data_IF_485387260304
#
_entry.id   IF_485387260304
#
_cell.length_a   1.000
_cell.length_b   1.000
_cell.length_c   1.000
_cell.angle_alpha   90.00
_cell.angle_beta   90.00
_cell.angle_gamma   90.00
#
_symmetry.space_group_name_H-M   'P 1'
#
loop_
_entity.id
_entity.type
_entity.pdbx_description
1 polymer ?
#
# COMPACT_ATOMS: atom_id res chain seq x y z
N UNK A 1 15.93 2.68 35.27
CA UNK A 1 14.83 3.55 34.67
C UNK A 1 14.99 3.21 33.00
N UNK A 2 13.83 3.18 32.41
CA UNK A 2 13.83 3.12 31.00
C UNK A 2 13.34 4.72 30.13
N UNK A 3 13.61 4.97 29.34
CA UNK A 3 12.99 5.78 28.37
C UNK A 3 12.19 4.65 27.33
N UNK A 4 10.89 5.80 27.36
CA UNK A 4 9.71 5.14 26.47
C UNK A 4 10.23 5.26 24.91
N UNK A 5 10.29 4.35 23.89
CA UNK A 5 9.98 4.97 22.41
C UNK A 5 9.09 5.70 21.92
N UNK A 6 8.27 5.59 22.53
CA UNK A 6 6.92 6.49 21.72
C UNK A 6 7.24 7.52 22.41
N UNK A 7 6.81 7.91 23.77
CA UNK A 7 6.04 9.45 24.19
C UNK A 7 7.56 10.01 25.30
N UNK A 8 8.97 9.59 25.30
CA UNK A 8 10.64 9.68 26.30
C UNK A 8 10.27 9.70 27.42
N UNK A 9 8.79 9.90 28.12
CA UNK A 9 8.52 9.18 29.26
C UNK A 9 9.61 8.20 30.18
N UNK A 10 10.03 8.18 31.28
CA UNK A 10 10.85 7.27 32.39
C UNK A 10 10.48 6.75 32.52
N UNK A 11 10.51 5.31 32.66
CA UNK A 11 9.41 4.10 33.01
C UNK A 11 10.24 2.91 34.20
N UNK A 12 9.86 2.72 34.75
CA UNK A 12 10.06 1.37 35.59
C UNK A 12 9.48 0.06 35.13
N UNK A 13 8.50 -0.02 34.40
CA UNK A 13 7.29 -1.11 34.73
C UNK A 13 7.68 -0.99 33.22
N UNK A 14 6.73 -2.24 32.75
CA UNK A 14 6.35 -3.02 31.61
C UNK A 14 5.85 -1.95 30.38
N UNK A 15 5.07 -1.71 31.01
CA UNK A 15 4.21 -0.44 29.96
C UNK A 15 4.29 1.04 30.68
N UNK A 16 4.30 2.09 29.63
CA UNK A 16 4.79 3.36 30.21
C UNK A 16 3.63 3.78 30.59
N UNK A 17 3.85 4.39 31.66
CA UNK A 17 2.29 5.30 32.20
C UNK A 17 2.17 6.34 31.73
N UNK A 18 2.66 7.43 30.93
CA UNK A 18 2.40 8.04 30.56
C UNK A 18 1.41 8.03 28.92
N UNK A 19 2.06 6.71 28.07
CA UNK A 19 1.36 6.30 26.96
C UNK A 19 0.88 5.02 26.49
N UNK A 20 1.26 3.97 27.81
CA UNK A 20 0.45 2.89 27.70
C UNK A 20 1.58 2.23 26.69
N UNK A 21 2.28 2.11 26.23
CA UNK A 21 3.34 1.55 25.41
C UNK A 21 4.02 0.50 25.59
N UNK A 22 4.06 -0.39 25.47
CA UNK A 22 5.44 -1.40 26.27
C UNK A 22 6.88 -0.99 25.75
N UNK A 23 7.28 -0.52 27.06
CA UNK A 23 8.60 0.16 27.41
C UNK A 23 9.68 -0.78 26.34
N UNK A 24 10.06 -1.88 26.37
CA UNK A 24 10.55 -2.73 25.48
C UNK A 24 10.22 -3.38 24.44
N UNK A 25 9.69 -2.90 23.30
CA UNK A 25 8.89 -3.64 22.53
C UNK A 25 9.59 -4.53 21.84
N UNK A 26 9.17 -6.21 21.74
CA UNK A 26 9.72 -6.75 20.86
C UNK A 26 10.04 -6.68 19.38
N UNK A 27 10.87 -7.02 18.55
CA UNK A 27 11.21 -6.44 17.40
C UNK A 27 10.39 -7.18 16.65
N UNK A 28 9.49 -6.73 15.64
CA UNK A 28 8.63 -7.20 14.65
C UNK A 28 9.03 -9.07 14.03
N UNK A 29 8.05 -9.76 13.96
CA UNK A 29 7.88 -10.58 13.18
C UNK A 29 6.72 -11.03 12.29
N UNK A 30 6.24 -11.46 11.43
CA UNK A 30 5.28 -11.85 10.31
C UNK A 30 3.89 -12.36 11.57
N UNK A 31 4.09 -13.23 12.37
CA UNK A 31 3.26 -13.56 13.31
C UNK A 31 2.82 -12.29 14.55
N UNK A 32 3.90 -11.07 14.97
CA UNK A 32 3.35 -10.30 15.22
C UNK A 32 2.40 -8.92 14.50
N UNK A 33 2.65 -9.06 13.39
CA UNK A 33 1.81 -8.29 12.34
C UNK A 33 0.42 -8.22 11.98
N UNK A 34 -0.07 -9.54 12.44
CA UNK A 34 -1.34 -10.23 12.35
C UNK A 34 -2.13 -10.18 13.80
N UNK A 35 -1.17 -10.72 14.31
CA UNK A 35 -1.67 -10.45 16.13
C UNK A 35 -1.88 -9.49 16.13
N UNK A 36 -3.56 -9.90 16.67
CA UNK A 36 -4.94 -9.02 16.84
C UNK A 36 -5.81 -8.74 15.91
N UNK A 37 -6.10 -9.35 14.97
CA UNK A 37 -6.64 -8.87 13.89
C UNK A 37 -8.23 -9.16 14.21
N UNK A 38 -8.77 -9.77 15.41
CA UNK A 38 -10.02 -9.71 15.44
C UNK A 38 -11.02 -8.85 16.58
N UNK A 39 -10.41 -7.76 16.81
CA UNK A 39 -11.27 -6.62 17.49
C UNK A 39 -10.93 -5.32 17.03
N UNK A 40 -11.67 -4.86 16.67
CA UNK A 40 -12.00 -3.41 16.01
C UNK A 40 -11.41 -2.84 14.46
N UNK A 41 -12.18 -3.36 13.59
CA UNK A 41 -11.62 -2.75 12.39
C UNK A 41 -11.91 -1.46 11.98
N UNK A 42 -13.03 -0.92 12.24
CA UNK A 42 -13.84 0.60 12.11
C UNK A 42 -13.46 1.53 13.16
N UNK A 43 -12.50 1.90 13.69
CA UNK A 43 -12.27 3.10 14.67
C UNK A 43 -11.35 4.37 14.20
N UNK A 44 -12.32 4.75 13.26
CA UNK A 44 -11.60 5.83 12.52
C UNK A 44 -11.51 7.29 13.44
N UNK A 45 -10.65 6.66 14.44
CA UNK A 45 -10.31 7.69 16.02
C UNK A 45 -9.27 8.75 15.27
N UNK A 46 -9.00 9.52 15.83
CA UNK A 46 -7.53 10.72 15.66
C UNK A 46 -6.55 9.59 15.41
N UNK A 47 -6.12 8.67 15.84
CA UNK A 47 -4.81 7.91 15.38
C UNK A 47 -5.08 7.98 13.74
N UNK A 48 -6.01 7.60 12.90
CA UNK A 48 -6.10 7.72 11.33
C UNK A 48 -5.09 9.33 10.78
N UNK A 49 -5.81 10.21 10.95
CA UNK A 49 -5.50 11.44 10.05
C UNK A 49 -3.84 11.55 10.69
N UNK A 50 -3.50 11.41 11.81
CA UNK A 50 -2.69 11.40 12.29
C UNK A 50 -1.11 10.68 11.83
N UNK A 51 -1.76 9.49 11.54
CA UNK A 51 -0.84 8.93 10.62
C UNK A 51 -0.65 8.92 9.82
N UNK A 52 -2.01 9.40 8.89
CA UNK A 52 -1.61 9.91 7.24
C UNK A 52 -0.61 11.01 7.16
N UNK A 53 -1.00 11.98 8.10
CA UNK A 53 -0.34 13.24 8.22
C UNK A 53 1.68 13.24 8.37
N UNK A 54 1.90 12.18 9.27
CA UNK A 54 3.03 11.66 9.44
C UNK A 54 3.60 10.99 8.76
N UNK A 55 2.94 9.94 7.42
CA UNK A 55 3.36 9.10 6.65
C UNK A 55 4.02 10.02 5.68
N UNK A 56 2.88 11.16 5.27
CA UNK A 56 2.94 12.15 4.07
C UNK A 56 4.19 13.11 3.99
N UNK A 57 4.42 13.76 5.53
CA UNK A 57 5.27 14.28 5.83
C UNK A 57 6.72 13.85 6.16
N UNK A 58 6.74 12.41 6.49
CA UNK A 58 8.24 11.87 7.28
C UNK A 58 7.90 10.45 7.10
N UNK A 59 7.95 9.68 5.68
CA UNK A 59 7.33 8.17 5.36
C UNK A 59 8.27 7.42 5.88
N UNK A 60 9.82 7.95 5.70
CA UNK A 60 10.58 6.60 6.42
C UNK A 60 11.13 7.11 7.72
N UNK A 61 10.97 8.19 8.23
CA UNK A 61 11.36 8.43 9.79
C UNK A 61 9.96 7.58 10.67
N UNK A 62 8.81 8.17 9.78
CA UNK A 62 7.53 7.25 10.91
C UNK A 62 7.77 5.81 10.62
N UNK A 63 7.95 5.16 9.23
CA UNK A 63 8.01 3.80 9.12
C UNK A 63 9.09 2.87 9.89
N UNK A 64 10.19 3.84 9.80
CA UNK A 64 10.83 3.57 10.94
C UNK A 64 10.83 3.21 12.32
N UNK A 65 10.47 4.53 13.25
CA UNK A 65 9.76 4.68 14.52
C UNK A 65 9.26 3.55 15.07
N UNK A 66 7.95 3.30 13.51
CA UNK A 66 7.69 2.33 13.86
C UNK A 66 7.68 1.05 14.44
N UNK A 67 8.33 0.73 13.01
CA UNK A 67 9.28 -0.95 13.42
C UNK A 67 10.55 -0.69 14.36
N UNK A 68 10.68 0.24 15.17
CA UNK A 68 11.67 0.56 16.20
C UNK A 68 11.03 0.53 17.46
N UNK A 69 9.47 0.62 17.68
CA UNK A 69 8.72 0.42 18.65
C UNK A 69 7.97 1.39 19.12
N UNK A 70 7.91 2.43 18.04
CA UNK A 70 6.48 3.66 18.75
C UNK A 70 5.53 3.40 18.08
N UNK A 71 4.69 2.61 18.18
CA UNK A 71 3.62 1.95 17.90
C UNK A 71 2.10 2.38 18.38
N UNK A 72 2.17 3.12 19.70
CA UNK A 72 0.94 3.54 20.61
C UNK A 72 0.15 4.22 19.51
N UNK A 73 1.39 5.60 18.75
CA UNK A 73 0.11 6.77 18.10
C UNK A 73 0.14 6.83 16.72
N UNK A 74 0.37 5.53 16.26
CA UNK A 74 -0.12 4.94 14.73
C UNK A 74 -1.04 4.09 15.05
N UNK A 75 -1.86 3.65 13.83
CA UNK A 75 -2.60 2.62 13.10
C UNK A 75 -1.84 1.61 12.61
N UNK A 76 -2.08 0.27 13.28
CA UNK A 76 -1.10 -1.05 12.83
C UNK A 76 -1.46 -1.28 11.58
N UNK A 77 -0.33 -1.43 10.66
CA UNK A 77 -0.12 -1.30 9.38
C UNK A 77 -0.88 -1.96 8.16
N UNK A 78 -0.81 -3.03 8.39
CA UNK A 78 -1.93 -4.14 7.84
C UNK A 78 -3.48 -3.30 7.81
N UNK A 79 -3.67 -3.52 9.56
CA UNK A 79 -5.48 -2.67 9.72
C UNK A 79 -5.05 -1.35 8.65
N UNK A 80 -4.29 0.03 8.51
CA UNK A 80 -4.61 0.67 7.93
C UNK A 80 -4.83 0.63 6.36
N UNK A 81 -3.50 -0.54 5.47
CA UNK A 81 -3.80 -0.96 4.36
C UNK A 81 -5.02 -1.09 4.34
N UNK A 82 -5.33 -2.34 5.16
CA UNK A 82 -6.65 -2.78 4.40
C UNK A 82 -8.03 -2.10 4.30
N UNK A 83 -8.14 -1.67 5.24
CA UNK A 83 -9.13 -0.31 5.22
C UNK A 83 -8.85 0.52 4.05
N UNK A 84 -7.99 0.85 3.95
CA UNK A 84 -7.89 1.85 2.38
C UNK A 84 -7.71 1.35 1.31
N UNK A 85 -7.33 -0.15 1.54
CA UNK A 85 -8.17 -1.01 0.16
C UNK A 85 -9.14 -0.86 -0.21
N UNK A 86 -9.50 -1.64 0.99
CA UNK A 86 -11.16 -1.62 0.85
C UNK A 86 -12.00 -0.57 -0.09
N UNK A 87 -11.83 0.24 0.85
CA UNK A 87 -12.61 1.96 0.46
C UNK A 87 -12.18 2.17 -1.49
N UNK A 88 -10.33 1.93 -1.77
CA UNK A 88 -10.47 1.68 -3.29
C UNK A 88 -11.07 1.27 -4.01
N UNK A 89 -10.91 -0.05 -3.58
CA UNK A 89 -11.89 -1.56 -4.86
C UNK A 89 -13.30 -0.83 -4.60
N UNK A 90 -13.85 -0.56 -3.94
CA UNK A 90 -15.30 0.19 -3.88
C UNK A 90 -15.91 1.03 -4.43
N UNK A 91 -14.85 2.26 -4.27
CA UNK A 91 -15.01 3.81 -5.00
C UNK A 91 -14.64 2.96 -6.48
N UNK A 92 -13.79 2.54 -6.85
CA UNK A 92 -13.20 1.91 -8.34
C UNK A 92 -14.68 1.08 -9.03
N UNK A 93 -15.00 0.24 -8.06
CA UNK A 93 -16.07 -0.76 -8.81
C UNK A 93 -17.51 0.40 -8.62
N UNK A 94 -17.92 1.39 -7.67
CA UNK A 94 -18.99 2.41 -8.31
C UNK A 94 -18.26 3.12 -9.15
N UNK A 95 -17.73 3.74 -9.46
CA UNK A 95 -16.90 4.82 -10.64
C UNK A 95 -16.84 3.67 -12.32
N UNK A 96 -16.48 2.46 -11.86
CA UNK A 96 -16.68 1.69 -13.13
C UNK A 96 -17.60 1.79 -13.45
N UNK A 97 -18.95 1.28 -12.42
CA UNK A 97 -20.14 0.86 -13.13
C UNK A 97 -21.17 1.64 -13.81
N UNK A 98 -20.78 3.09 -13.00
CA UNK A 98 -21.70 4.67 -13.57
C UNK A 98 -21.10 5.46 -14.68
N UNK A 99 -19.50 5.12 -15.07
CA UNK A 99 -18.55 6.08 -15.72
C UNK A 99 -18.69 5.10 -17.14
N UNK A 100 -17.98 3.37 -16.94
CA UNK A 100 -17.97 2.75 -17.69
C UNK A 100 -18.94 2.54 -18.62
N UNK A 101 -20.08 2.12 -17.89
CA UNK A 101 -21.68 1.77 -18.92
C UNK A 101 -22.35 2.93 -19.67
N UNK A 102 -21.60 4.24 -19.45
CA UNK A 102 -22.00 5.22 -20.55
C UNK A 102 -21.29 5.24 -21.48
N UNK A 103 -19.40 5.18 -21.55
CA UNK A 103 -18.78 4.50 -22.61
C UNK A 103 -19.03 3.73 -23.64
N UNK A 104 -19.69 2.06 -23.03
CA UNK A 104 -19.90 1.24 -23.63
C UNK A 104 -21.32 1.38 -24.77
N UNK A 105 -22.27 2.26 -24.10
CA UNK A 105 -23.00 2.49 -25.21
C UNK A 105 -22.64 3.27 -26.24
N UNK A 106 -21.57 4.52 -26.33
CA UNK A 106 -21.15 5.21 -27.27
C UNK A 106 -20.22 4.79 -28.51
N UNK A 107 -19.50 3.49 -28.07
CA UNK A 107 -18.53 2.51 -28.42
C UNK A 107 -19.51 1.41 -29.64
N UNK A 108 -20.59 1.62 -29.78
CA UNK A 108 -21.72 0.09 -30.11
C UNK A 108 -21.56 -0.03 -31.66
N UNK A 109 -20.61 1.01 -32.41
CA UNK A 109 -20.58 1.27 -33.67
C UNK A 109 -19.68 0.64 -34.52
N UNK A 110 -19.12 -0.75 -33.80
CA UNK A 110 -17.99 -1.47 -34.04
C UNK A 110 -18.16 -2.76 -34.25
N UNK A 111 -17.96 -3.48 -35.37
CA UNK A 111 -17.99 -4.72 -35.46
C UNK A 111 -17.56 -6.19 -34.66
N UNK A 112 -17.68 -7.28 -34.80
CA UNK A 112 -17.22 -8.51 -34.27
C UNK A 112 -16.12 -9.19 -33.60
N UNK A 113 -14.51 -8.68 -34.38
CA UNK A 113 -13.23 -9.13 -33.84
C UNK A 113 -13.30 -8.27 -32.76
N UNK A 114 -13.91 -6.96 -32.48
CA UNK A 114 -13.34 -6.28 -30.78
C UNK A 114 -14.07 -6.51 -29.39
N UNK A 115 -15.47 -7.22 -30.30
CA UNK A 115 -16.52 -7.72 -29.04
C UNK A 115 -15.63 -8.71 -27.90
N UNK A 116 -14.86 -9.98 -28.18
CA UNK A 116 -13.93 -10.87 -27.44
C UNK A 116 -13.01 -9.68 -26.52
N UNK A 117 -12.28 -9.18 -27.68
CA UNK A 117 -11.06 -8.56 -26.67
C UNK A 117 -11.43 -6.80 -25.68
N UNK A 118 -12.90 -6.57 -25.70
CA UNK A 118 -13.43 -5.51 -25.01
C UNK A 118 -13.49 -6.42 -23.53
N UNK A 119 -14.30 -7.65 -23.99
CA UNK A 119 -14.66 -8.65 -22.87
C UNK A 119 -13.66 -8.84 -21.95
N UNK A 120 -12.66 -9.58 -22.58
CA UNK A 120 -11.30 -9.79 -22.10
C UNK A 120 -10.61 -8.76 -21.03
N UNK A 121 -10.98 -7.21 -21.77
CA UNK A 121 -10.48 -6.08 -21.11
C UNK A 121 -11.14 -5.86 -19.82
N UNK A 122 -12.60 -6.06 -19.95
CA UNK A 122 -13.29 -5.93 -18.96
C UNK A 122 -13.35 -6.59 -17.87
N UNK A 123 -13.52 -7.79 -18.35
CA UNK A 123 -12.82 -9.49 -17.18
C UNK A 123 -11.62 -9.10 -16.63
N UNK A 124 -10.68 -8.23 -16.93
CA UNK A 124 -8.88 -7.77 -16.36
C UNK A 124 -9.29 -6.94 -15.72
N UNK A 125 -9.95 -5.54 -15.94
CA UNK A 125 -10.11 -4.28 -14.88
C UNK A 125 -10.92 -4.75 -14.10
N UNK A 126 -11.76 -5.33 -14.34
CA UNK A 126 -13.09 -6.08 -12.97
C UNK A 126 -12.00 -6.72 -12.31
N UNK A 127 -11.36 -7.80 -12.29
CA UNK A 127 -10.64 -8.85 -11.52
C UNK A 127 -9.52 -8.29 -11.20
N UNK A 128 -8.61 -7.37 -11.70
CA UNK A 128 -7.04 -6.82 -11.76
C UNK A 128 -7.16 -6.55 -9.86
N UNK A 129 -8.13 -5.73 -9.49
CA UNK A 129 -8.55 -5.09 -8.59
C UNK A 129 -8.63 -5.96 -7.04
N UNK A 130 -9.07 -7.27 -7.18
CA UNK A 130 -8.53 -8.26 -5.96
C UNK A 130 -7.02 -8.30 -5.80
N UNK A 131 -6.59 -8.44 -6.64
CA UNK A 131 -5.33 -8.48 -6.37
C UNK A 131 -4.17 -7.50 -6.03
N UNK A 132 -4.96 -6.33 -5.95
CA UNK A 132 -4.12 -5.43 -5.59
C UNK A 132 -3.87 -5.59 -4.15
N UNK A 133 -4.54 -6.44 -3.16
CA UNK A 133 -4.31 -7.12 -1.99
C UNK A 133 -2.77 -7.26 -1.54
N UNK A 134 -2.18 -7.85 -3.04
CA UNK A 134 -1.01 -8.71 -3.27
C UNK A 134 0.42 -7.87 -3.23
N UNK A 135 0.26 -6.85 -3.64
CA UNK A 135 1.09 -5.25 -4.07
C UNK A 135 2.04 -5.01 -2.95
N UNK A 136 1.54 -4.83 -1.69
CA UNK A 136 2.59 -4.86 -0.57
C UNK A 136 3.68 -6.08 -0.37
N UNK A 137 2.89 -7.57 -0.66
CA UNK A 137 3.97 -8.48 -0.15
C UNK A 137 4.70 -8.82 -1.33
N UNK A 138 4.89 -8.19 -2.86
CA UNK A 138 5.59 -8.01 -3.73
C UNK A 138 6.88 -6.76 -3.18
N UNK A 139 6.00 -5.52 -3.12
CA UNK A 139 7.11 -4.25 -2.65
C UNK A 139 8.03 -4.76 -1.60
N UNK A 140 7.37 -5.35 -0.48
CA UNK A 140 7.87 -5.92 1.29
C UNK A 140 9.05 -6.58 0.69
N UNK A 141 8.73 -7.74 0.04
CA UNK A 141 10.09 -8.61 -0.73
C UNK A 141 11.22 -7.71 -1.70
N UNK A 142 10.99 -7.04 -2.10
CA UNK A 142 12.25 -6.15 -3.30
C UNK A 142 12.85 -5.08 -2.51
N UNK A 143 11.85 -4.56 -1.57
CA UNK A 143 11.99 -3.58 -0.35
C UNK A 143 13.55 -4.50 0.04
N UNK A 144 12.95 -5.54 0.87
CA UNK A 144 13.90 -6.18 2.08
C UNK A 144 15.04 -6.97 1.20
N UNK A 145 14.82 -7.28 0.20
CA UNK A 145 16.26 -7.84 -0.98
C UNK A 145 17.44 -6.80 -1.36
N UNK A 146 16.70 -5.46 -1.07
CA UNK A 146 18.08 -4.28 -1.95
C UNK A 146 18.17 -3.38 -0.37
N UNK A 147 17.67 -3.29 0.31
CA UNK A 147 17.94 -2.70 1.69
C UNK A 147 18.35 -3.50 2.78
N UNK A 148 18.08 -4.78 3.33
CA UNK A 148 18.34 -5.03 4.33
C UNK A 148 19.57 -5.29 4.61
N UNK A 149 20.69 -5.22 3.99
CA UNK A 149 22.37 -5.15 4.01
C UNK A 149 22.22 -3.82 5.05
N UNK A 150 21.84 -2.72 4.52
CA UNK A 150 21.83 -1.26 4.91
C UNK A 150 21.57 -0.81 6.14
N UNK A 151 20.18 -1.65 6.19
CA UNK A 151 19.06 -0.77 6.99
C UNK A 151 18.99 -2.18 8.32
N UNK A 152 19.56 -3.02 8.24
CA UNK A 152 19.37 -4.52 9.05
C UNK A 152 17.52 -4.66 9.42
N UNK A 153 17.04 -4.76 8.40
CA UNK A 153 15.41 -4.84 8.44
C UNK A 153 14.93 -6.47 8.42
N UNK A 154 14.45 -6.83 8.70
CA UNK A 154 13.59 -8.05 8.55
C UNK A 154 12.64 -8.09 7.60
N UNK A 155 11.90 -8.72 6.98
CA UNK A 155 10.52 -9.27 5.83
C UNK A 155 9.23 -8.53 6.35
N UNK A 156 9.31 -8.88 7.83
CA UNK A 156 8.46 -8.54 8.92
C UNK A 156 8.04 -7.04 8.93
N UNK A 157 9.48 -6.51 9.16
CA UNK A 157 9.50 -4.97 9.07
C UNK A 157 9.18 -4.32 7.66
N UNK A 158 9.96 -4.80 6.66
CA UNK A 158 9.82 -4.36 5.31
C UNK A 158 8.12 -4.57 5.58
N UNK A 159 7.38 -5.80 5.22
CA UNK A 159 5.83 -5.76 5.41
C UNK A 159 5.08 -4.89 6.19
N UNK A 160 5.65 -4.52 6.97
CA UNK A 160 4.92 -3.23 7.81
C UNK A 160 5.11 -1.94 7.28
N UNK A 161 6.56 -2.08 6.90
CA UNK A 161 6.48 -0.80 5.78
C UNK A 161 5.91 -0.59 4.43
N UNK A 162 6.13 -1.39 4.02
CA UNK A 162 5.00 -1.39 2.43
C UNK A 162 3.46 -1.33 2.53
N UNK A 163 2.96 -1.47 3.64
CA UNK A 163 1.59 -1.29 4.09
C UNK A 163 1.12 0.04 4.41
N UNK A 164 2.05 0.60 5.07
CA UNK A 164 2.11 2.44 5.15
C UNK A 164 1.92 3.10 4.31
N UNK A 165 3.40 2.67 2.97
CA UNK A 165 3.34 3.50 2.01
C UNK A 165 2.23 3.15 1.08
N UNK A 166 2.18 2.28 0.63
CA UNK A 166 1.12 1.89 -0.56
C UNK A 166 -0.20 2.09 -0.26
N UNK A 167 -0.42 2.24 1.59
CA UNK A 167 -1.91 2.81 1.69
C UNK A 167 -2.11 4.43 1.15
N UNK A 168 -0.55 5.58 1.40
CA UNK A 168 -0.84 6.50 0.47
C UNK A 168 -1.20 6.93 -0.29
N UNK A 169 -0.41 6.02 -1.28
CA UNK A 169 -0.66 5.71 -2.64
C UNK A 169 -1.98 5.54 -3.06
N UNK A 170 -2.54 4.71 -2.18
CA UNK A 170 -4.28 4.18 -2.50
C UNK A 170 -5.02 5.11 -1.85
N UNK A 171 -4.90 6.31 -0.65
CA UNK A 171 -5.39 7.62 -0.33
C UNK A 171 -5.18 8.45 -1.75
N UNK A 172 -4.36 8.97 -2.06
CA UNK A 172 -3.86 9.40 -3.07
C UNK A 172 -4.65 9.10 -4.44
N UNK A 173 -4.62 8.15 -4.96
CA UNK A 173 -5.54 7.24 -5.97
C UNK A 173 -6.55 7.73 -5.98
N UNK A 174 -7.45 7.07 -4.40
CA UNK A 174 -8.81 8.18 -4.25
C UNK A 174 -9.14 9.01 -5.05
N UNK A 175 -8.25 10.32 -4.53
CA UNK A 175 -8.69 11.18 -5.02
C UNK A 175 -8.38 11.43 -6.35
N UNK A 176 -7.44 11.31 -6.40
CA UNK A 176 -7.30 11.24 -8.18
C UNK A 176 -8.55 10.57 -9.16
N UNK A 177 -9.16 9.62 -8.39
CA UNK A 177 -10.18 8.97 -9.16
C UNK A 177 -11.64 9.54 -9.12
N UNK A 178 -12.04 10.75 -8.30
CA UNK A 178 -12.71 11.55 -8.39
C UNK A 178 -12.46 12.85 -9.46
N UNK A 179 -11.43 13.78 -8.85
CA UNK A 179 -10.93 14.33 -10.38
C UNK A 179 -10.67 14.06 -11.65
N UNK A 180 -10.61 12.79 -11.80
CA UNK A 180 -10.72 12.09 -13.01
C UNK A 180 -12.12 11.86 -13.63
N UNK A 181 -13.25 12.34 -13.29
CA UNK A 181 -14.24 12.17 -13.55
C UNK A 181 -14.68 14.21 -14.49
N UNK A 182 -13.84 15.04 -14.05
CA UNK A 182 -13.98 16.35 -14.45
C UNK A 182 -13.12 16.29 -16.08
N UNK A 183 -11.46 15.52 -15.70
CA UNK A 183 -10.27 15.83 -16.23
C UNK A 183 -9.80 14.35 -16.54
N UNK A 184 -9.96 13.72 -17.44
CA UNK A 184 -9.78 12.08 -18.09
C UNK A 184 -8.21 12.05 -18.10
N UNK A 185 -7.63 12.55 -18.60
CA UNK A 185 -5.70 12.84 -17.68
C UNK A 185 -5.46 12.52 -16.74
N UNK A 186 -6.17 12.84 -15.83
CA UNK A 186 -5.51 12.44 -14.27
C UNK A 186 -5.48 11.35 -13.92
N UNK A 187 -6.26 10.58 -14.38
CA UNK A 187 -5.95 8.89 -14.58
C UNK A 187 -4.83 8.31 -14.25
N UNK A 188 -4.09 8.96 -14.75
CA UNK A 188 -2.41 8.96 -14.78
C UNK A 188 -1.80 9.20 -13.89
N UNK A 189 -2.10 10.95 -13.00
CA UNK A 189 -1.32 10.95 -11.88
C UNK A 189 -1.07 9.75 -10.84
N UNK A 190 -1.99 9.36 -10.39
CA UNK A 190 -1.50 8.40 -9.21
C UNK A 190 -0.66 7.31 -9.44
N UNK A 191 -0.54 6.87 -10.92
CA UNK A 191 1.01 6.54 -11.50
C UNK A 191 2.11 7.21 -10.95
N UNK A 192 2.29 7.45 -11.95
CA UNK A 192 3.36 8.61 -11.46
C UNK A 192 3.95 9.30 -10.27
N UNK A 193 2.50 9.26 -9.48
CA UNK A 193 2.81 9.42 -7.83
C UNK A 193 3.23 8.65 -7.20
N UNK A 194 2.73 7.32 -7.17
CA UNK A 194 3.11 6.15 -6.47
C UNK A 194 4.47 5.46 -6.78
N UNK A 195 5.29 6.14 -8.18
CA UNK A 195 6.58 5.57 -8.43
C UNK A 195 7.83 6.36 -7.56
N UNK A 196 6.88 7.79 -7.81
CA UNK A 196 7.72 8.93 -6.94
C UNK A 196 7.91 8.74 -5.18
N UNK A 197 6.60 8.60 -5.28
CA UNK A 197 6.40 8.52 -3.67
C UNK A 197 7.53 7.18 -2.87
N UNK A 198 7.27 6.05 -3.37
CA UNK A 198 7.49 5.17 -2.59
C UNK A 198 9.15 4.78 -3.03
N UNK A 199 9.74 5.65 -4.04
CA UNK A 199 11.34 5.96 -4.03
C UNK A 199 11.49 6.71 -3.32
N UNK A 200 11.43 8.07 -3.10
CA UNK A 200 11.46 8.75 -2.00
C UNK A 200 11.42 8.25 -0.65
N UNK A 201 10.02 7.69 -0.79
CA UNK A 201 10.37 7.10 1.04
C UNK A 201 10.98 6.07 1.25
N UNK A 202 11.36 5.04 0.48
CA UNK A 202 12.68 4.21 0.39
C UNK A 202 14.06 5.06 0.50
N UNK A 203 14.21 5.83 0.10
CA UNK A 203 15.74 6.89 0.38
C UNK A 203 15.53 7.38 1.61
N UNK A 204 14.56 8.16 2.16
CA UNK A 204 14.69 8.48 3.27
C UNK A 204 14.24 7.18 4.44
N UNK A 205 13.83 6.26 4.06
CA UNK A 205 14.13 5.27 5.08
C UNK A 205 15.40 4.50 5.48
N UNK A 206 16.58 4.61 4.11
CA UNK A 206 17.73 4.35 4.01
C UNK A 206 18.78 5.21 4.63
N UNK A 207 18.37 6.45 4.92
CA UNK A 207 18.59 7.27 5.00
C UNK A 207 20.16 7.99 3.79
N UNK A 208 19.57 7.27 2.54
CA UNK A 208 20.41 7.56 1.11
C UNK A 208 19.65 8.50 0.27
N UNK A 209 20.29 9.37 0.18
CA UNK A 209 19.76 10.54 -0.61
C UNK A 209 20.69 10.67 -2.06
N UNK A 210 21.71 9.46 -1.74
CA UNK A 210 22.06 9.43 -3.46
C UNK A 210 21.45 8.86 -4.38
N UNK A 211 22.22 9.26 -5.74
CA UNK A 211 21.58 8.59 -6.69
C UNK A 211 21.18 7.06 -6.44
N UNK A 212 22.15 6.14 -6.12
CA UNK A 212 22.59 4.80 -5.81
C UNK A 212 20.84 4.72 -5.12
N UNK A 213 20.29 5.72 -3.98
CA UNK A 213 19.46 5.07 -3.76
C UNK A 213 18.35 4.94 -4.36
N UNK A 214 18.36 6.03 -4.81
CA UNK A 214 17.07 6.54 -5.83
C UNK A 214 16.78 5.02 -6.57
N UNK A 215 18.06 5.02 -7.14
CA UNK A 215 18.05 3.23 -8.62
C UNK A 215 17.11 2.41 -7.77
N UNK A 216 18.01 2.48 -6.63
CA UNK A 216 17.48 1.15 -5.78
C UNK A 216 15.99 1.10 -5.42
N UNK A 217 15.30 2.40 -4.96
CA UNK A 217 14.20 2.40 -5.01
C UNK A 217 13.70 2.08 -5.89
N UNK A 218 13.51 2.91 -7.34
CA UNK A 218 12.96 2.86 -7.96
C UNK A 218 13.40 1.41 -8.75
N UNK A 219 14.19 0.70 -9.16
CA UNK A 219 14.11 -0.92 -9.06
C UNK A 219 13.28 -1.93 -8.21
N UNK A 220 13.13 -1.60 -7.17
CA UNK A 220 12.29 -2.30 -6.26
C UNK A 220 10.60 -1.95 -6.46
N UNK A 221 10.34 -0.45 -6.89
CA UNK A 221 9.16 -0.13 -7.46
C UNK A 221 8.69 -1.15 -8.59
N UNK A 222 9.73 -0.56 -9.47
CA UNK A 222 9.46 -1.72 -11.04
C UNK A 222 9.45 -2.80 -10.93
N UNK A 223 9.97 -3.79 -10.21
CA UNK A 223 10.31 -5.31 -10.20
C UNK A 223 8.87 -5.63 -9.56
N UNK A 224 8.47 -4.95 -8.36
CA UNK A 224 7.62 -5.47 -7.64
C UNK A 224 5.99 -5.21 -8.82
N UNK A 225 5.99 -4.38 -9.19
CA UNK A 225 4.51 -4.25 -10.11
C UNK A 225 5.29 -4.81 -11.37
N UNK A 226 5.71 -5.47 -12.06
CA UNK A 226 6.16 -5.96 -12.94
C UNK A 226 5.85 -7.46 -12.24
N UNK A 227 6.35 -7.76 -11.49
CA UNK A 227 6.23 -9.07 -11.12
C UNK A 227 4.58 -9.43 -10.77
N UNK A 228 4.02 -8.17 -9.96
CA UNK A 228 2.53 -8.42 -9.62
C UNK A 228 1.55 -8.56 -11.16
N UNK A 229 1.84 -7.67 -11.85
CA UNK A 229 1.48 -7.36 -13.34
C UNK A 229 1.27 -8.68 -13.75
N UNK A 230 2.55 -9.60 -13.52
CA UNK A 230 2.42 -10.58 -14.64
C UNK A 230 1.70 -11.86 -13.92
N UNK A 231 1.80 -11.70 -12.92
CA UNK A 231 0.87 -13.08 -11.68
C UNK A 231 -0.56 -12.70 -12.27
N UNK A 232 -0.93 -11.58 -11.64
CA UNK A 232 -2.08 -10.87 -11.91
C UNK A 232 -2.88 -11.32 -13.11
N UNK A 233 -2.23 -10.63 -14.44
CA UNK A 233 -2.76 -11.52 -15.61
C UNK A 233 -2.51 -12.87 -16.05
N UNK A 234 -1.71 -13.52 -15.97
CA UNK A 234 -1.32 -14.94 -16.08
C UNK A 234 -2.85 -15.62 -15.33
N UNK A 235 -2.93 -15.54 -14.06
CA UNK A 235 -3.87 -15.79 -13.14
C UNK A 235 -5.61 -15.97 -13.62
N UNK A 236 -5.71 -14.57 -14.40
CA UNK A 236 -7.24 -14.21 -14.82
C UNK A 236 -7.28 -14.69 -16.35
N UNK A 237 -5.99 -14.81 -17.19
CA UNK A 237 -6.22 -15.57 -18.17
C UNK A 237 -6.24 -16.76 -18.19
N UNK A 238 -5.75 -17.76 -17.25
CA UNK A 238 -5.64 -18.95 -16.81
C UNK A 238 -7.15 -19.38 -16.78
N UNK A 239 -7.45 -18.73 -15.41
CA UNK A 239 -9.30 -18.81 -15.60
C UNK A 239 -9.99 -18.46 -16.42
N UNK A 240 -9.78 -17.62 -17.45
CA UNK A 240 -11.04 -17.53 -18.66
C UNK A 240 -10.42 -18.78 -19.51
N UNK A 241 -9.46 -19.05 -19.97
CA UNK A 241 -9.07 -20.49 -20.52
C UNK A 241 -10.17 -21.51 -20.07
N UNK A 242 -10.19 -21.67 -18.56
CA UNK A 242 -10.58 -23.00 -18.23
C UNK A 242 -12.06 -22.70 -18.15
N UNK A 243 -12.69 -22.01 -17.77
CA UNK A 243 -14.25 -21.75 -18.03
C UNK A 243 -15.13 -21.20 -18.99
N UNK A 244 -14.21 -20.83 -19.96
CA UNK A 244 -14.81 -20.72 -21.65
C UNK A 244 -14.66 -22.05 -22.34
N UNK A 245 -14.11 -23.05 -21.93
CA UNK A 245 -14.43 -24.35 -22.87
C UNK A 245 -15.63 -25.40 -21.84
#
# INVERSE_FOLDING_TARGET
MIKCVNCGAESAGKYCPGCGQEVAPKRMTVRLVFKDSTHKLLHLENPSINTIRQLIMWPGRTAKNYITGARKSLIKPYKFFLSWQTFHVLIFHWLSKNYFSYTNSVNQNNPDDKKELILMQQLIDQNIKYFDYLIPLFFAFFFYLFYRKKTGINFAESLSVSFYWISITLIISIIFMFLSLMYVKLWAVPIVFNIIFLTFASMRFSGSMKLSGAIKGLTAVILSYAVYLTLAVTLILAYVNNFHK
#
